data_IF_576656659643
#
_entry.id   IF_576656659643
#
_cell.length_a   1.000
_cell.length_b   1.000
_cell.length_c   1.000
_cell.angle_alpha   90.00
_cell.angle_beta   90.00
_cell.angle_gamma   90.00
#
_symmetry.space_group_name_H-M   'P 1'
#
loop_
_entity.id
_entity.type
_entity.pdbx_description
1 polymer ?
#
# COMPACT_ATOMS: atom_id res chain seq x y z
N UNK A 1 -1.38 4.42 27.69
CA UNK A 1 -1.96 3.38 27.91
C UNK A 1 -1.37 1.97 27.95
N UNK A 2 0.03 2.13 27.47
CA UNK A 2 0.63 0.54 27.56
C UNK A 2 0.15 -0.19 26.64
N UNK A 3 -0.23 -0.44 25.41
CA UNK A 3 -0.87 -1.62 24.50
C UNK A 3 0.26 -2.52 23.90
N UNK A 4 -0.69 -3.70 24.35
CA UNK A 4 0.53 -4.68 23.62
C UNK A 4 1.24 -4.99 22.30
N UNK A 5 -0.05 -3.94 21.67
CA UNK A 5 0.25 -4.16 19.78
C UNK A 5 0.02 -2.70 19.14
N UNK A 6 0.83 -2.17 18.55
CA UNK A 6 0.88 -0.21 18.22
C UNK A 6 0.88 -0.91 16.71
N UNK A 7 -0.15 -0.40 15.75
CA UNK A 7 -0.23 -0.60 14.59
C UNK A 7 -0.13 1.30 14.27
N UNK A 8 0.31 1.07 13.17
CA UNK A 8 0.53 2.79 12.61
C UNK A 8 0.58 2.25 10.62
N UNK A 9 -0.47 3.09 10.33
CA UNK A 9 -0.28 3.26 8.88
C UNK A 9 1.04 3.73 8.11
N UNK A 10 1.16 2.59 6.80
CA UNK A 10 2.13 3.36 6.43
C UNK A 10 2.82 4.39 5.61
N UNK A 11 1.41 5.43 6.15
CA UNK A 11 1.55 6.68 4.81
C UNK A 11 3.04 7.46 4.77
N UNK A 12 3.61 8.58 4.62
CA UNK A 12 4.51 9.12 4.26
C UNK A 12 4.65 9.49 6.27
N UNK A 13 3.66 10.50 6.73
CA UNK A 13 3.86 10.90 7.80
C UNK A 13 3.64 9.27 8.94
N UNK A 14 3.37 8.35 8.66
CA UNK A 14 2.75 7.31 9.20
C UNK A 14 4.20 6.43 9.77
N UNK A 15 5.28 6.16 8.26
CA UNK A 15 6.70 6.08 8.32
C UNK A 15 7.53 6.83 9.28
N UNK A 16 7.21 8.21 9.09
CA UNK A 16 8.05 8.82 9.77
C UNK A 16 7.80 8.25 11.67
N UNK A 17 6.88 8.63 11.98
CA UNK A 17 6.50 8.76 13.14
C UNK A 17 6.44 7.58 14.12
N UNK A 18 5.89 6.41 13.10
CA UNK A 18 6.52 5.23 13.61
C UNK A 18 7.97 4.41 14.05
N UNK A 19 9.15 5.13 13.53
CA UNK A 19 10.43 4.92 13.46
C UNK A 19 10.74 5.78 14.77
N UNK A 20 10.41 7.22 15.00
CA UNK A 20 10.18 7.90 16.08
C UNK A 20 9.86 7.73 17.49
N UNK A 21 8.42 6.82 16.93
CA UNK A 21 7.98 6.76 18.11
C UNK A 21 8.74 5.16 18.62
N UNK A 22 9.04 4.52 18.05
CA UNK A 22 9.88 2.86 18.11
C UNK A 22 10.95 3.06 19.00
N UNK A 23 11.71 4.06 18.83
CA UNK A 23 12.65 4.75 19.00
C UNK A 23 12.86 5.24 20.52
N UNK A 24 11.75 6.00 21.05
CA UNK A 24 11.48 6.34 22.21
C UNK A 24 10.96 5.19 23.00
N UNK A 25 10.38 4.52 22.59
CA UNK A 25 10.23 3.32 23.56
C UNK A 25 10.52 2.43 23.01
N UNK A 26 12.08 2.82 22.73
CA UNK A 26 12.99 1.52 22.51
C UNK A 26 12.18 0.19 22.38
N UNK A 27 11.39 -0.02 21.52
CA UNK A 27 10.79 -1.16 20.77
C UNK A 27 11.49 -1.48 19.39
N UNK A 28 11.37 -2.82 18.57
CA UNK A 28 10.98 -3.27 17.51
C UNK A 28 10.24 -2.37 16.78
N UNK A 29 9.87 -2.02 15.13
CA UNK A 29 9.44 -1.74 14.62
C UNK A 29 9.46 -2.81 13.14
N UNK A 30 8.24 -3.12 12.91
CA UNK A 30 8.02 -4.03 11.17
C UNK A 30 7.35 -3.17 10.66
N UNK A 31 8.35 -2.67 9.84
CA UNK A 31 8.01 -1.72 8.41
C UNK A 31 7.38 -2.01 7.31
N UNK A 32 6.09 -1.87 6.80
CA UNK A 32 5.72 -1.38 5.57
C UNK A 32 4.50 -3.29 5.20
N UNK A 33 4.43 -3.47 6.66
CA UNK A 33 3.82 -5.16 6.47
C UNK A 33 2.46 -5.62 5.39
N UNK A 34 2.38 -6.35 4.69
CA UNK A 34 1.33 -6.76 4.10
C UNK A 34 0.64 -8.10 4.68
N UNK A 35 1.24 -8.64 5.62
CA UNK A 35 -0.08 -9.52 6.39
C UNK A 35 0.30 -9.54 7.95
N UNK A 36 -0.85 -9.66 8.76
CA UNK A 36 -0.74 -9.26 10.41
C UNK A 36 -1.72 -10.75 11.01
N UNK A 37 -0.66 -11.41 11.95
CA UNK A 37 -1.52 -12.53 12.29
C UNK A 37 -0.91 -12.59 13.67
N UNK A 38 -2.08 -13.10 14.80
CA UNK A 38 -1.55 -13.49 16.22
C UNK A 38 -1.81 -14.65 16.04
N UNK A 39 -0.30 -15.12 16.61
CA UNK A 39 -0.17 -16.49 17.00
C UNK A 39 0.70 -16.83 17.78
N UNK A 40 0.79 -18.42 17.94
CA UNK A 40 2.20 -19.20 18.71
C UNK A 40 3.37 -18.74 18.11
N UNK A 41 4.17 -18.54 18.92
CA UNK A 41 5.68 -18.49 18.19
C UNK A 41 6.46 -19.45 19.53
N UNK A 42 7.49 -20.87 19.13
CA UNK A 42 8.13 -21.44 19.61
C UNK A 42 9.22 -20.63 20.91
N UNK A 43 8.52 -21.36 22.22
CA UNK A 43 9.44 -20.44 22.87
C UNK A 43 8.76 -19.23 23.60
N UNK A 44 7.68 -18.94 23.28
CA UNK A 44 6.94 -17.52 23.94
C UNK A 44 5.57 -17.91 24.57
N UNK A 45 5.69 -17.45 25.78
CA UNK A 45 4.75 -17.60 26.56
C UNK A 45 3.47 -17.40 26.29
N UNK A 46 2.95 -16.78 25.45
CA UNK A 46 1.74 -16.00 24.67
C UNK A 46 2.14 -16.00 23.21
N UNK A 47 0.69 -15.55 22.92
CA UNK A 47 0.75 -15.42 21.42
C UNK A 47 1.24 -14.26 20.78
N UNK A 48 2.30 -13.94 19.73
CA UNK A 48 2.60 -12.88 19.60
C UNK A 48 2.18 -11.84 17.99
N UNK A 49 2.63 -10.67 17.83
CA UNK A 49 2.36 -10.61 16.70
C UNK A 49 3.23 -11.15 15.65
N UNK A 50 2.65 -11.63 14.25
CA UNK A 50 3.64 -12.34 13.03
C UNK A 50 3.26 -11.31 12.21
N UNK A 51 4.27 -10.25 11.99
CA UNK A 51 4.13 -9.09 11.05
C UNK A 51 5.03 -9.95 9.88
N UNK A 52 4.63 -9.75 8.94
CA UNK A 52 5.25 -10.16 7.36
C UNK A 52 5.15 -9.15 5.94
N UNK A 53 6.29 -8.66 5.59
CA UNK A 53 6.39 -7.70 4.75
C UNK A 53 7.63 -8.57 3.55
N UNK A 54 7.79 -7.79 2.48
CA UNK A 54 8.42 -7.83 1.35
C UNK A 54 9.74 -7.35 1.71
N UNK A 55 10.67 -8.23 1.59
CA UNK A 55 12.24 -8.16 1.71
C UNK A 55 12.81 -8.51 0.29
N UNK A 56 14.17 -8.15 0.66
CA UNK A 56 14.81 -7.88 -0.72
C UNK A 56 14.60 -8.04 -2.00
N UNK A 57 13.77 -6.83 -2.38
CA UNK A 57 13.15 -6.54 -3.40
C UNK A 57 12.12 -7.22 -3.81
N UNK A 58 11.57 -7.87 -2.69
CA UNK A 58 10.41 -8.04 -2.59
C UNK A 58 10.28 -9.36 -3.48
N UNK A 59 11.47 -10.74 -3.57
CA UNK A 59 11.79 -11.76 -3.70
C UNK A 59 11.44 -12.53 -2.43
N UNK A 60 11.58 -12.12 -1.33
CA UNK A 60 11.36 -13.11 -0.24
C UNK A 60 10.22 -12.16 0.96
N UNK A 61 9.39 -13.10 1.35
CA UNK A 61 8.47 -12.55 2.26
C UNK A 61 8.98 -13.86 3.64
N UNK A 62 9.20 -12.16 4.93
CA UNK A 62 9.88 -11.89 5.86
C UNK A 62 9.30 -12.08 7.24
N UNK A 63 9.00 -12.68 8.07
CA UNK A 63 7.38 -13.15 9.53
C UNK A 63 8.36 -12.20 10.08
N UNK A 64 8.57 -11.42 11.04
CA UNK A 64 8.79 -10.99 11.99
C UNK A 64 8.09 -10.61 13.32
N UNK A 65 8.64 -11.19 14.34
CA UNK A 65 8.43 -11.08 15.79
C UNK A 65 9.03 -10.17 16.63
N UNK A 66 8.21 -9.55 17.74
CA UNK A 66 8.97 -8.67 19.06
C UNK A 66 8.55 -9.68 19.98
N UNK A 67 9.82 -10.65 20.43
CA UNK A 67 9.53 -11.99 21.77
C UNK A 67 9.62 -10.67 22.85
N UNK A 68 10.34 -9.84 23.13
CA UNK A 68 11.02 -9.32 24.34
C UNK A 68 10.20 -7.92 24.29
N UNK A 69 10.14 -7.11 23.86
CA UNK A 69 9.90 -5.42 24.06
C UNK A 69 8.13 -5.08 23.73
N UNK A 70 7.91 -4.70 24.36
CA UNK A 70 6.60 -3.64 24.09
C UNK A 70 6.25 -2.43 24.23
N UNK A 71 5.19 -1.61 23.10
CA UNK A 71 4.47 -2.30 22.33
C UNK A 71 5.49 -3.39 21.20
N UNK A 72 4.37 -4.53 20.92
CA UNK A 72 4.90 -4.93 19.51
C UNK A 72 4.44 -4.08 18.33
N UNK A 73 5.15 -3.23 17.53
CA UNK A 73 4.62 -2.37 16.70
C UNK A 73 5.22 -2.73 15.22
N UNK A 74 4.24 -2.32 14.29
CA UNK A 74 4.06 -2.67 13.31
C UNK A 74 3.44 -1.31 12.40
N UNK A 75 4.18 -1.18 10.93
CA UNK A 75 3.56 -0.03 10.04
C UNK A 75 2.89 -1.33 9.22
N UNK A 76 1.25 -0.26 8.56
CA UNK A 76 0.68 -1.20 7.56
C UNK A 76 0.33 -0.61 6.47
N UNK A 77 0.62 -1.44 5.27
CA UNK A 77 0.71 -0.62 4.26
C UNK A 77 -0.73 -0.46 3.84
N UNK A 78 -1.00 0.39 3.28
CA UNK A 78 -2.23 1.19 2.71
C UNK A 78 -2.70 -0.32 1.63
N UNK A 79 -4.60 -0.55 1.94
CA UNK A 79 -5.33 -1.15 0.97
C UNK A 79 -4.77 -2.49 1.33
N UNK A 80 -3.82 -3.06 1.77
CA UNK A 80 -3.18 -4.36 1.91
C UNK A 80 -4.48 -5.34 3.32
N UNK A 81 -5.05 -4.38 3.95
CA UNK A 81 -6.18 -5.57 4.90
C UNK A 81 -7.60 -4.80 3.88
N UNK A 82 -9.04 -5.57 4.43
CA UNK A 82 -10.07 -5.51 3.74
C UNK A 82 -10.52 -4.49 5.01
N UNK A 83 -11.52 -3.36 4.88
CA UNK A 83 -11.97 -2.62 5.90
C UNK A 83 -12.67 -3.99 6.74
N UNK A 84 -12.61 -3.59 8.02
CA UNK A 84 -14.08 -4.43 9.05
C UNK A 84 -15.25 -4.52 8.68
N UNK A 85 -16.68 -5.09 8.65
CA UNK A 85 -17.66 -4.71 8.37
C UNK A 85 -18.13 -3.70 9.25
N UNK A 86 -18.83 -2.80 8.66
CA UNK A 86 -19.51 -1.77 9.56
C UNK A 86 -20.70 -2.81 10.64
N UNK A 87 -20.10 -2.31 11.94
CA UNK A 87 -21.31 -2.65 13.07
C UNK A 87 -22.18 -1.04 13.32
N UNK A 88 -23.10 -1.82 13.40
CA UNK A 88 -24.42 -0.13 14.08
C UNK A 88 -24.10 0.19 15.33
N UNK A 89 -24.05 -1.38 16.00
CA UNK A 89 -24.16 -1.18 17.68
C UNK A 89 -22.79 -1.50 18.44
N UNK A 90 -21.71 -0.88 17.76
CA UNK A 90 -20.49 -0.82 18.11
C UNK A 90 -20.45 0.49 19.16
N UNK A 91 -20.22 0.57 20.51
CA UNK A 91 -19.61 1.40 21.07
C UNK A 91 -18.99 1.62 21.82
N UNK A 92 -17.95 2.80 21.65
CA UNK A 92 -16.66 2.90 21.72
C UNK A 92 -16.50 5.06 22.53
N UNK A 93 -15.31 4.12 23.64
CA UNK A 93 -15.07 5.77 23.82
C UNK A 93 -14.32 6.45 23.42
N UNK A 94 -14.43 8.35 23.74
CA UNK A 94 -14.10 8.85 22.60
C UNK A 94 -13.26 9.76 23.79
N UNK A 95 -11.97 9.70 23.87
CA UNK A 95 -11.22 10.47 24.94
C UNK A 95 -10.22 11.48 24.19
N UNK A 96 -10.77 12.85 24.65
CA UNK A 96 -9.83 13.76 24.34
C UNK A 96 -8.70 13.67 25.10
N UNK A 97 -7.26 13.84 24.80
CA UNK A 97 -6.25 14.29 24.89
C UNK A 97 -5.58 15.31 24.81
N UNK A 98 -4.91 16.16 25.58
CA UNK A 98 -4.08 17.73 25.48
C UNK A 98 -2.66 17.40 24.86
N UNK A 99 -2.48 17.16 24.05
CA UNK A 99 -0.90 16.64 23.20
C UNK A 99 0.29 17.66 24.05
N UNK A 100 -0.10 19.01 24.80
CA UNK A 100 0.47 19.92 24.74
C UNK A 100 1.50 20.45 23.30
N UNK A 101 1.25 19.75 22.43
CA UNK A 101 2.27 20.22 21.10
C UNK A 101 1.68 21.22 20.77
N UNK A 102 2.54 22.60 20.64
CA UNK A 102 2.38 24.11 20.17
C UNK A 102 2.99 23.78 18.70
N UNK A 103 2.84 24.92 18.18
CA UNK A 103 3.46 25.27 16.43
C UNK A 103 4.47 25.89 17.34
N UNK A 104 4.53 26.81 17.92
CA UNK A 104 5.85 27.47 18.70
C UNK A 104 6.80 26.40 19.59
N UNK A 105 6.85 25.24 19.41
CA UNK A 105 7.10 24.43 20.17
C UNK A 105 7.95 23.45 18.93
N UNK A 106 7.71 23.74 17.64
CA UNK A 106 8.42 22.81 16.32
C UNK A 106 9.22 23.21 15.88
N UNK A 107 10.45 22.36 15.48
CA UNK A 107 12.14 23.00 15.15
C UNK A 107 11.43 23.46 13.79
N UNK A 108 10.08 23.03 12.97
CA UNK A 108 9.94 23.67 11.55
C UNK A 108 8.32 23.81 11.39
N UNK A 109 8.09 24.81 10.81
CA UNK A 109 6.58 24.92 10.38
C UNK A 109 6.68 25.17 8.82
N UNK A 110 5.08 24.76 8.38
CA UNK A 110 4.61 24.71 6.92
C UNK A 110 4.29 26.15 6.69
N UNK A 111 5.11 26.73 5.44
CA UNK A 111 5.36 27.80 5.18
C UNK A 111 3.63 27.81 4.00
N UNK A 112 4.03 27.04 3.48
CA UNK A 112 2.63 27.05 2.20
C UNK A 112 2.66 25.26 1.57
N UNK A 113 1.24 24.98 1.44
CA UNK A 113 1.33 23.65 0.72
C UNK A 113 0.72 24.20 -0.43
N UNK A 114 1.79 23.56 -1.34
CA UNK A 114 1.53 23.54 -2.95
C UNK A 114 1.26 22.30 -3.44
N UNK A 115 -0.44 22.61 -3.69
CA UNK A 115 -0.97 21.54 -4.50
C UNK A 115 -0.17 21.11 -5.91
N UNK A 116 -0.29 20.34 -6.32
CA UNK A 116 0.24 19.95 -7.51
C UNK A 116 -1.25 20.07 -8.36
N UNK A 117 -0.98 21.24 -9.24
CA UNK A 117 -2.22 21.67 -10.24
C UNK A 117 -2.38 20.07 -11.63
N UNK A 118 -1.59 19.26 -11.45
CA UNK A 118 -1.83 18.26 -11.99
C UNK A 118 -2.40 16.98 -12.09
N UNK A 119 -3.32 16.52 -13.23
CA UNK A 119 -4.24 15.14 -12.70
C UNK A 119 -4.19 14.21 -11.76
N UNK A 120 -4.47 14.66 -10.67
CA UNK A 120 -4.46 13.40 -9.23
C UNK A 120 -5.06 12.48 -9.04
N UNK A 121 -5.14 11.66 -10.51
CA UNK A 121 -5.76 10.63 -10.61
C UNK A 121 -5.29 9.84 -9.26
N UNK A 122 -6.50 9.61 -8.61
CA UNK A 122 -6.71 8.99 -6.81
C UNK A 122 -6.58 7.45 -7.34
N UNK A 123 -5.50 6.52 -7.88
CA UNK A 123 -5.83 5.39 -8.50
C UNK A 123 -5.79 4.60 -6.97
N UNK A 124 -5.75 4.93 -5.59
CA UNK A 124 -5.47 4.37 -4.79
C UNK A 124 -7.15 3.84 -4.29
N UNK A 125 -7.52 4.77 -4.48
CA UNK A 125 -9.36 4.81 -4.06
C UNK A 125 -9.89 4.36 -5.45
N UNK A 126 -9.26 4.31 -6.48
CA UNK A 126 -10.10 3.82 -7.24
C UNK A 126 -10.59 2.08 -7.28
N UNK A 127 -12.71 1.94 -7.72
CA UNK A 127 -12.82 0.61 -7.70
C UNK A 127 -12.58 -0.43 -8.86
N UNK A 128 -12.18 0.62 -9.95
CA UNK A 128 -12.33 -0.04 -11.11
C UNK A 128 -10.49 0.56 -12.21
N UNK A 129 -9.89 -0.33 -12.24
CA UNK A 129 -8.18 0.39 -12.74
C UNK A 129 -8.14 -0.40 -14.02
N UNK A 130 -7.68 0.09 -15.27
CA UNK A 130 -7.50 0.05 -16.08
C UNK A 130 -6.22 -0.20 -16.69
N UNK A 131 -4.83 -1.16 -16.36
CA UNK A 131 -3.71 -0.75 -16.31
C UNK A 131 -3.29 -0.98 -17.63
N UNK A 132 -2.06 -0.07 -18.11
CA UNK A 132 -1.29 -0.72 -19.50
C UNK A 132 -0.02 -0.90 -18.84
N UNK A 133 0.64 -1.89 -19.66
CA UNK A 133 2.24 -2.49 -19.88
C UNK A 133 2.73 -2.04 -21.13
N UNK A 134 3.93 -2.54 -21.36
CA UNK A 134 4.94 -2.36 -22.40
C UNK A 134 3.86 -2.84 -23.34
N UNK A 135 3.04 -4.01 -23.14
CA UNK A 135 2.96 -4.89 -24.74
C UNK A 135 1.38 -3.63 -25.22
N UNK A 136 1.42 -2.70 -24.75
CA UNK A 136 -0.26 -2.06 -25.58
C UNK A 136 1.10 -1.14 -26.91
N UNK A 137 2.26 -1.43 -26.91
CA UNK A 137 3.05 -0.48 -27.90
C UNK A 137 3.50 0.70 -28.18
N UNK A 138 2.92 1.31 -27.02
CA UNK A 138 3.52 2.72 -27.01
C UNK A 138 2.49 4.11 -26.62
N UNK A 139 3.05 5.33 -26.63
CA UNK A 139 1.65 6.36 -25.77
C UNK A 139 -0.04 6.20 -26.07
N UNK A 140 0.23 5.32 -27.44
CA UNK A 140 -1.00 5.59 -28.79
C UNK A 140 -2.14 4.44 -27.66
N UNK A 141 -1.33 3.46 -27.65
CA UNK A 141 -2.14 2.27 -26.87
C UNK A 141 -2.68 2.75 -25.93
N UNK A 142 -2.48 3.28 -24.72
CA UNK A 142 -2.64 4.28 -23.93
C UNK A 142 -4.11 5.02 -24.12
N UNK A 143 -4.55 5.82 -25.04
CA UNK A 143 -6.05 5.71 -25.65
C UNK A 143 -7.03 4.49 -25.86
N UNK A 144 -6.60 3.31 -26.17
CA UNK A 144 -7.69 1.77 -25.65
C UNK A 144 -7.71 2.06 -24.45
N UNK A 145 -6.58 2.30 -23.38
CA UNK A 145 -6.57 1.82 -22.08
C UNK A 145 -8.06 2.84 -21.46
N UNK A 146 -7.61 4.04 -21.95
CA UNK A 146 -8.63 5.21 -21.04
C UNK A 146 -9.35 4.65 -21.48
N UNK A 147 -10.24 4.63 -23.08
CA UNK A 147 -11.88 4.33 -23.53
C UNK A 147 -12.19 3.37 -22.98
N UNK A 148 -11.55 2.04 -22.55
CA UNK A 148 -11.72 1.39 -21.61
C UNK A 148 -12.28 1.80 -19.91
N UNK A 149 -10.90 2.56 -19.82
CA UNK A 149 -11.20 2.78 -18.05
C UNK A 149 -12.62 3.71 -18.31
N UNK A 150 -12.42 4.86 -19.59
CA UNK A 150 -13.87 5.42 -18.92
C UNK A 150 -15.24 5.02 -19.23
N UNK A 151 -15.59 3.80 -20.22
CA UNK A 151 -16.53 3.10 -20.57
C UNK A 151 -16.87 2.20 -19.18
N UNK A 152 -15.75 2.26 -18.28
CA UNK A 152 -15.81 0.64 -17.08
C UNK A 152 -16.36 2.14 -15.94
N UNK A 153 -16.05 3.29 -16.01
CA UNK A 153 -16.16 4.23 -14.88
C UNK A 153 -15.06 4.16 -13.88
N UNK A 154 -13.73 3.37 -14.41
CA UNK A 154 -12.78 3.80 -13.45
C UNK A 154 -11.78 4.53 -13.99
N UNK A 155 -10.15 4.18 -13.38
CA UNK A 155 -8.91 5.35 -13.99
C UNK A 155 -7.79 3.89 -14.68
N UNK A 156 -6.98 4.93 -15.34
CA UNK A 156 -5.98 4.18 -15.94
C UNK A 156 -5.02 4.43 -14.98
N UNK A 157 -4.24 3.18 -15.09
CA UNK A 157 -3.17 2.47 -14.48
C UNK A 157 -1.90 2.51 -15.12
N UNK A 158 -0.87 2.12 -14.87
CA UNK A 158 0.34 1.52 -15.38
C UNK A 158 1.47 0.70 -15.10
N UNK A 159 2.08 0.19 -15.54
CA UNK A 159 3.29 -0.44 -14.96
C UNK A 159 4.57 0.25 -14.97
N UNK A 160 5.42 0.27 -14.37
CA UNK A 160 7.00 0.95 -14.34
C UNK A 160 7.18 1.70 -15.27
N UNK A 161 7.91 0.57 -16.67
CA UNK A 161 8.42 0.46 -17.55
C UNK A 161 7.78 1.40 -18.74
N UNK A 162 6.25 2.17 -18.34
CA UNK A 162 5.89 3.08 -19.19
C UNK A 162 5.77 3.78 -18.52
N UNK A 163 5.85 4.17 -17.38
CA UNK A 163 6.33 5.89 -16.89
C UNK A 163 8.21 6.07 -17.64
N UNK A 164 8.58 5.02 -16.84
CA UNK A 164 10.09 4.94 -16.80
C UNK A 164 10.07 5.36 -18.73
N UNK A 165 9.68 5.33 -19.69
CA UNK A 165 9.04 5.74 -21.10
C UNK A 165 8.62 6.75 -21.29
N UNK A 166 7.83 7.69 -20.51
CA UNK A 166 7.43 8.27 -20.35
C UNK A 166 6.31 8.46 -21.33
N UNK A 167 5.72 7.44 -21.28
CA UNK A 167 4.68 7.09 -22.11
C UNK A 167 2.70 7.50 -21.13
N UNK A 168 3.12 7.82 -19.79
CA UNK A 168 1.84 8.08 -18.87
C UNK A 168 2.72 8.37 -17.38
N UNK A 169 1.99 9.39 -16.84
CA UNK A 169 2.99 10.02 -15.71
C UNK A 169 3.12 8.99 -14.44
N UNK A 170 4.03 9.63 -13.97
CA UNK A 170 4.14 8.67 -12.69
C UNK A 170 2.53 8.52 -11.53
N UNK A 171 2.14 9.37 -10.94
CA UNK A 171 0.86 8.89 -10.63
C UNK A 171 -0.01 7.81 -11.13
N UNK A 172 0.24 7.37 -12.36
CA UNK A 172 -0.64 6.21 -12.30
C UNK A 172 -0.13 4.75 -12.48
N UNK A 173 1.52 4.91 -11.73
CA UNK A 173 2.40 3.94 -11.88
C UNK A 173 1.47 2.66 -10.73
N UNK A 174 1.65 1.63 -10.97
CA UNK A 174 1.40 0.73 -9.91
C UNK A 174 2.18 -0.51 -10.12
N UNK A 175 2.51 -0.81 -8.36
CA UNK A 175 3.45 -2.13 -8.29
C UNK A 175 4.36 -1.37 -6.76
N UNK A 176 5.44 -2.08 -6.84
CA UNK A 176 6.64 -1.57 -5.32
C UNK A 176 6.77 -0.88 -5.08
N UNK A 177 7.29 0.14 -6.56
CA UNK A 177 7.99 1.06 -6.01
C UNK A 177 6.69 2.84 -7.10
N UNK A 178 5.53 2.20 -7.38
CA UNK A 178 4.55 3.14 -7.48
C UNK A 178 3.82 3.12 -6.19
N UNK A 179 2.16 2.95 -6.72
CA UNK A 179 1.16 2.62 -6.23
C UNK A 179 0.77 1.48 -5.88
N UNK A 180 0.05 1.14 -4.48
CA UNK A 180 -0.60 -0.18 -4.00
C UNK A 180 -2.06 -0.08 -4.27
N UNK A 181 -2.62 -0.63 -4.95
CA UNK A 181 -4.14 -0.64 -5.11
C UNK A 181 -4.90 -1.55 -4.74
N UNK A 182 -5.78 -1.39 -4.60
CA UNK A 182 -7.13 -2.94 -4.01
C UNK A 182 -8.69 -2.69 -4.65
N UNK A 183 -8.48 -2.60 -6.08
CA UNK A 183 -10.07 -2.28 -6.73
C UNK A 183 -10.86 -3.52 -6.53
N UNK A 184 -12.03 -3.37 -6.84
CA UNK A 184 -12.65 -4.67 -7.11
C UNK A 184 -12.47 -5.20 -8.44
N UNK A 185 -12.26 -4.12 -9.42
CA UNK A 185 -11.30 -4.73 -11.10
C UNK A 185 -10.39 -4.52 -11.47
N UNK A 186 -8.88 -5.60 -11.31
CA UNK A 186 -8.19 -4.52 -12.04
C UNK A 186 -8.04 -5.26 -13.70
N UNK A 187 -8.02 -4.46 -14.32
CA UNK A 187 -7.51 -5.17 -15.57
C UNK A 187 -5.81 -4.85 -16.38
N UNK A 188 -5.09 -5.86 -16.61
CA UNK A 188 -3.96 -6.11 -16.79
C UNK A 188 -3.44 -6.44 -18.12
N UNK A 189 -4.16 -5.22 -19.42
CA UNK A 189 -3.70 -5.20 -20.78
C UNK A 189 -2.06 -5.23 -20.93
N UNK A 190 -1.62 -6.46 -21.40
CA UNK A 190 -0.05 -6.09 -21.98
C UNK A 190 1.40 -5.74 -21.15
N UNK A 191 0.69 -6.51 -19.82
CA UNK A 191 1.58 -6.29 -18.46
C UNK A 191 2.30 -7.84 -18.62
N UNK A 192 3.61 -7.64 -18.54
CA UNK A 192 4.01 -9.12 -18.22
C UNK A 192 3.89 -10.03 -17.44
N UNK A 193 3.77 -9.22 -16.04
CA UNK A 193 3.35 -9.68 -14.56
C UNK A 193 4.93 -10.20 -13.45
N UNK A 194 5.29 -9.47 -13.73
CA UNK A 194 7.14 -9.07 -12.83
C UNK A 194 6.55 -9.19 -11.60
N UNK A 195 6.93 -9.58 -10.38
CA UNK A 195 6.46 -9.76 -8.97
C UNK A 195 6.31 -8.22 -8.31
N UNK A 196 7.23 -7.12 -8.96
CA UNK A 196 7.25 -5.89 -8.26
C UNK A 196 6.00 -4.91 -9.05
N UNK A 197 5.45 -5.74 -10.18
CA UNK A 197 3.96 -5.00 -10.48
C UNK A 197 3.07 -5.74 -9.48
N UNK A 198 3.21 -7.43 -9.69
CA UNK A 198 1.97 -8.22 -9.13
C UNK A 198 2.07 -7.51 -7.72
N UNK A 199 2.59 -7.10 -6.67
CA UNK A 199 2.54 -6.75 -5.23
C UNK A 199 2.04 -5.43 -5.12
N UNK A 200 2.10 -5.13 -6.01
CA UNK A 200 0.93 -3.23 -6.42
C UNK A 200 -0.19 -3.75 -6.04
N UNK A 201 -0.64 -5.07 -7.27
CA UNK A 201 -2.25 -5.06 -7.47
C UNK A 201 -2.70 -6.50 -7.18
N UNK A 202 -1.77 -7.31 -6.80
CA UNK A 202 -2.56 -8.84 -6.55
C UNK A 202 -3.37 -9.04 -5.58
N UNK A 203 -3.74 -7.76 -4.63
CA UNK A 203 -4.99 -8.12 -4.01
C UNK A 203 -6.10 -7.42 -4.31
N UNK A 204 -6.34 -7.12 -5.69
CA UNK A 204 -7.79 -6.78 -6.33
C UNK A 204 -8.50 -7.85 -5.99
N UNK A 205 -10.25 -7.58 -5.77
CA UNK A 205 -11.42 -8.77 -5.81
C UNK A 205 -10.89 -9.46 -7.00
N UNK A 206 -11.10 -8.42 -8.04
CA UNK A 206 -11.20 -9.64 -9.19
C UNK A 206 -10.20 -8.72 -10.64
N UNK A 207 -9.43 -9.89 -11.35
CA UNK A 207 -7.87 -9.54 -12.25
C UNK A 207 -8.46 -9.81 -13.33
N UNK A 208 -8.23 -8.89 -14.16
CA UNK A 208 -8.74 -9.28 -15.86
C UNK A 208 -7.24 -9.36 -16.86
N UNK A 209 -6.43 -10.21 -17.17
CA UNK A 209 -5.76 -10.32 -17.23
C UNK A 209 -5.00 -10.08 -18.73
N UNK A 210 -4.97 -9.52 -19.90
CA UNK A 210 -4.76 -9.77 -21.08
C UNK A 210 -3.54 -9.54 -21.70
N UNK A 211 -2.74 -10.65 -22.59
CA UNK A 211 -1.44 -11.06 -22.63
C UNK A 211 -1.33 -11.54 -23.94
N UNK A 212 -0.32 -11.13 -25.10
CA UNK A 212 -0.56 -12.82 -26.33
C UNK A 212 0.60 -13.74 -25.67
N UNK A 213 1.31 -13.19 -24.57
CA UNK A 213 2.14 -13.99 -24.37
C UNK A 213 1.07 -15.26 -23.30
N UNK A 214 0.89 -16.59 -23.99
CA UNK A 214 0.42 -17.41 -23.22
C UNK A 214 1.14 -17.81 -21.48
N UNK A 215 2.44 -17.60 -21.60
CA UNK A 215 3.13 -18.31 -20.68
C UNK A 215 3.47 -17.02 -20.00
N UNK A 216 2.86 -15.62 -19.89
CA UNK A 216 3.18 -14.43 -18.75
C UNK A 216 2.92 -14.92 -17.51
N UNK A 217 3.62 -14.48 -16.82
CA UNK A 217 3.77 -14.98 -15.49
C UNK A 217 2.41 -13.59 -14.39
N UNK A 218 1.87 -12.93 -15.18
CA UNK A 218 0.36 -12.32 -14.90
C UNK A 218 -0.86 -13.14 -15.01
N UNK A 219 -0.37 -14.53 -15.51
CA UNK A 219 -1.82 -15.33 -15.50
C UNK A 219 -1.28 -16.32 -14.53
N UNK A 220 -0.08 -16.58 -13.51
CA UNK A 220 0.02 -17.09 -12.16
C UNK A 220 -0.37 -16.26 -10.65
#
# INVERSE_FOLDING_TARGET
>A
YQPEVFLIGATTLGRDLAGAVATALRTGLTADCTKLEMGEVKGAKQRLLQATRPAFGGNIMATIVCRKHRPQMSSVRPRVFPAAPYNPDAVGEIIAEETGVTEEGARSCILEFVHAQEDTVDIEYSDVIVAGGRGVGGPEGFAVIKALADAMGGVVGASRPCVDAGWIKYPHQVGQTGKTVRPKVYVAAGISGALQHKVGMQNSDFIIAINSDPNAPIFE
#
